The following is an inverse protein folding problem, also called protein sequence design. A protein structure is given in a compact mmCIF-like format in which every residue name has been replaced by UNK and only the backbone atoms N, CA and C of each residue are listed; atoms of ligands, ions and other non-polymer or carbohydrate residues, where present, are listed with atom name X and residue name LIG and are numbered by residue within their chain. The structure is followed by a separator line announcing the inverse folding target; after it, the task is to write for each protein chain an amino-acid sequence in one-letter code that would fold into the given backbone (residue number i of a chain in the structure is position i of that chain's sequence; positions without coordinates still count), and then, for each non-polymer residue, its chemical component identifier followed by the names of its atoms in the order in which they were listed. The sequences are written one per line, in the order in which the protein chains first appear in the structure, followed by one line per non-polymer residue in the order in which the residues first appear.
data_IF_214298057522
#
_entry.id   IF_214298057522
#
_cell.length_a   1.000
_cell.length_b   1.000
_cell.length_c   1.000
_cell.angle_alpha   90.00
_cell.angle_beta   90.00
_cell.angle_gamma   90.00
#
_symmetry.space_group_name_H-M   'P 1'
#
loop_
_entity.id
_entity.type
_entity.pdbx_description
1 polymer ?
#
# COMPACT_ATOMS: atom_id res chain seq x y z
N UNK A 1 -16.66 2.88 -20.43
CA UNK A 1 -15.42 3.44 -20.46
C UNK A 1 -14.58 2.95 -18.93
N UNK A 2 -13.68 2.26 -19.70
CA UNK A 2 -11.96 1.96 -18.09
C UNK A 2 -13.19 1.90 -17.05
N UNK A 3 -12.80 0.02 -16.60
CA UNK A 3 -11.86 -0.02 -15.43
C UNK A 3 -10.76 -1.55 -15.89
N UNK A 4 -9.80 -0.40 -16.68
CA UNK A 4 -8.44 -1.31 -16.93
C UNK A 4 -8.32 -2.08 -15.48
N UNK A 5 -8.62 -3.52 -14.82
CA UNK A 5 -8.15 -4.26 -14.32
C UNK A 5 -6.73 -4.47 -14.34
N UNK A 6 -5.82 -3.99 -14.39
CA UNK A 6 -4.49 -4.15 -14.11
C UNK A 6 -4.64 -5.45 -13.19
N UNK A 7 -3.75 -6.71 -13.08
CA UNK A 7 -3.90 -7.51 -12.95
C UNK A 7 -4.03 -7.82 -10.91
N UNK A 8 -4.84 -8.51 -10.94
CA UNK A 8 -5.65 -8.46 -9.60
C UNK A 8 -4.35 -9.27 -8.64
N UNK A 9 -3.35 -8.97 -8.62
CA UNK A 9 -2.37 -9.70 -7.98
C UNK A 9 -2.75 -9.91 -6.34
N UNK A 10 -3.29 -10.92 -6.07
CA UNK A 10 -3.84 -11.58 -4.80
C UNK A 10 -2.94 -10.84 -3.64
N UNK A 11 -3.37 -9.67 -2.72
CA UNK A 11 -2.90 -9.29 -1.23
C UNK A 11 -2.96 -10.33 -0.53
N UNK A 12 -1.61 -10.75 -0.27
CA UNK A 12 -1.08 -12.30 0.51
C UNK A 12 -1.05 -11.32 2.19
N UNK A 13 -1.23 -11.58 3.36
CA UNK A 13 -1.43 -11.44 4.20
C UNK A 13 -2.23 -10.24 4.91
N UNK A 14 -1.98 -9.72 6.26
CA UNK A 14 -2.91 -9.09 6.85
C UNK A 14 -2.22 -7.20 6.61
N UNK A 15 -2.55 -6.64 7.15
CA UNK A 15 -2.43 -4.91 6.76
C UNK A 15 -1.33 -5.27 8.26
N UNK A 16 -0.12 -4.81 7.77
CA UNK A 16 1.28 -4.44 8.41
C UNK A 16 1.11 -2.91 9.32
N UNK A 17 2.18 -2.44 9.66
CA UNK A 17 2.07 -1.02 10.06
C UNK A 17 3.51 -0.74 8.90
N UNK A 18 3.62 1.14 8.77
CA UNK A 18 4.19 1.37 7.57
C UNK A 18 5.82 1.06 7.85
N UNK A 19 6.67 1.06 9.12
CA UNK A 19 7.44 0.50 9.74
C UNK A 19 8.08 -0.68 9.11
N UNK A 20 6.99 -1.81 9.50
CA UNK A 20 7.37 -3.08 9.00
C UNK A 20 7.44 -2.96 7.91
N UNK A 21 6.26 -2.91 7.18
CA UNK A 21 6.55 -2.39 5.63
C UNK A 21 7.99 -1.69 4.66
N UNK A 22 8.06 -1.22 5.67
CA UNK A 22 9.36 -0.16 4.99
C UNK A 22 10.86 -0.65 5.32
N UNK A 23 10.50 -1.84 6.18
CA UNK A 23 12.42 -2.61 6.63
C UNK A 23 11.77 -3.79 5.51
N UNK A 24 10.92 -4.34 4.92
CA UNK A 24 10.78 -5.55 4.37
C UNK A 24 10.65 -5.06 2.37
N UNK A 25 10.68 -3.68 2.74
CA UNK A 25 10.99 -2.72 1.39
C UNK A 25 12.16 -2.44 1.20
N UNK A 26 13.30 -2.78 2.35
CA UNK A 26 14.44 -2.08 2.67
C UNK A 26 14.38 -0.39 2.21
N UNK A 27 13.26 0.02 2.31
CA UNK A 27 13.40 1.48 2.81
C UNK A 27 13.43 2.61 3.76
N UNK A 28 13.37 3.12 3.70
CA UNK A 28 13.29 4.54 4.60
C UNK A 28 11.75 4.38 4.80
N UNK A 29 11.39 4.28 6.13
CA UNK A 29 10.21 4.85 6.48
C UNK A 29 9.66 5.91 6.12
N UNK A 30 10.58 7.31 6.29
CA UNK A 30 9.85 8.56 5.92
C UNK A 30 9.64 8.38 4.35
N UNK A 31 10.92 7.96 3.69
CA UNK A 31 10.29 7.81 2.22
C UNK A 31 9.21 7.02 2.03
N UNK A 32 8.64 5.92 2.23
CA UNK A 32 8.03 4.94 2.22
C UNK A 32 6.49 5.95 2.31
N UNK A 33 6.55 7.11 3.67
CA UNK A 33 4.76 7.60 3.75
C UNK A 33 5.14 8.83 2.32
N UNK A 34 6.58 9.22 2.01
CA UNK A 34 6.11 10.82 1.43
C UNK A 34 5.83 9.44 -0.13
N UNK A 35 6.33 8.57 -0.58
CA UNK A 35 5.68 8.11 -2.09
C UNK A 35 4.59 7.57 -1.76
N UNK A 36 3.72 7.29 -0.39
CA UNK A 36 2.70 6.52 -0.41
C UNK A 36 1.45 8.00 -0.40
N UNK A 37 2.26 9.11 0.43
CA UNK A 37 1.67 10.36 0.25
C UNK A 37 1.32 11.41 -1.41
N UNK A 38 2.09 10.73 -2.05
CA UNK A 38 2.58 11.48 -3.85
C UNK A 38 1.24 10.78 -3.87
N UNK A 39 1.17 9.39 -4.20
CA UNK A 39 0.21 8.95 -4.35
C UNK A 39 -1.06 8.67 -3.66
N UNK A 40 -1.42 9.36 -3.52
CA UNK A 40 -2.61 9.23 -1.82
C UNK A 40 -4.03 9.61 -3.00
N UNK A 41 -5.02 8.51 -3.18
CA UNK A 41 -6.25 8.68 -3.69
C UNK A 41 -6.94 8.37 -2.55
N UNK A 42 -8.51 9.35 -3.16
CA UNK A 42 -9.21 8.47 -1.78
C UNK A 42 -10.20 7.43 -2.56
N UNK A 43 -10.38 6.24 -2.38
CA UNK A 43 -11.15 5.36 -2.33
C UNK A 43 -12.43 5.80 -2.43
N UNK A 44 -13.74 4.76 -2.80
CA UNK A 44 -15.12 4.55 -3.27
C UNK A 44 -15.84 4.33 -1.81
N UNK A 45 -14.75 3.96 -0.50
CA UNK A 45 -14.73 3.81 0.58
C UNK A 45 -14.41 5.09 1.62
N UNK A 46 -14.34 5.98 0.53
CA UNK A 46 -13.84 7.49 1.09
C UNK A 46 -12.43 7.72 2.18
N UNK A 47 -12.03 6.32 1.64
CA UNK A 47 -10.76 5.87 2.68
C UNK A 47 -9.25 6.56 1.84
N UNK A 48 -8.25 6.55 1.98
CA UNK A 48 -7.20 7.44 1.71
C UNK A 48 -6.16 6.23 1.43
N UNK A 49 -6.16 5.68 0.12
CA UNK A 49 -5.12 4.52 -0.02
C UNK A 49 -3.94 4.80 -1.18
N UNK A 50 -3.00 4.22 -1.83
CA UNK A 50 -2.54 4.30 -2.40
C UNK A 50 -1.99 3.05 -2.62
N UNK A 51 -1.57 3.14 -4.09
CA UNK A 51 -1.09 1.75 -5.19
C UNK A 51 0.54 2.03 -5.23
N UNK A 52 1.36 1.52 -5.30
CA UNK A 52 2.83 0.96 -5.29
C UNK A 52 3.60 -0.06 -5.97
N UNK A 53 3.43 -0.42 -6.88
CA UNK A 53 4.80 -1.45 -7.17
C UNK A 53 4.24 -3.18 -6.85
N UNK A 54 2.58 -3.33 -6.77
CA UNK A 54 2.13 -4.41 -5.90
C UNK A 54 1.82 -4.16 -4.62
N UNK A 55 1.96 -3.33 -4.01
CA UNK A 55 1.98 -2.79 -2.54
C UNK A 55 0.73 -2.14 -2.57
N UNK A 56 -0.51 -2.19 -1.41
CA UNK A 56 -1.79 -1.84 -1.60
C UNK A 56 -1.13 -0.80 0.17
N UNK A 57 -1.24 0.92 0.49
CA UNK A 57 -0.95 0.87 1.43
C UNK A 57 -2.69 1.66 1.84
N UNK A 58 -3.10 2.08 3.15
CA UNK A 58 -4.37 2.69 3.75
C UNK A 58 -3.89 3.55 4.68
N UNK A 59 -4.73 4.59 4.77
CA UNK A 59 -4.94 5.62 5.94
C UNK A 59 -6.06 5.07 6.93
N UNK A 60 -5.50 4.43 8.46
CA UNK A 60 -6.08 4.45 9.45
C UNK A 60 -5.73 5.34 10.76
N UNK A 61 -6.95 6.57 9.77
CA UNK A 61 -6.57 8.18 11.15
C UNK A 61 -5.18 8.44 10.29
N UNK A 62 -4.31 8.93 10.92
CA UNK A 62 -3.18 9.61 10.89
C UNK A 62 -2.16 8.50 10.06
N UNK A 63 -2.32 7.05 10.07
CA UNK A 63 -1.47 5.62 10.52
C UNK A 63 -1.54 5.21 8.64
N UNK A 64 -0.42 5.01 7.87
CA UNK A 64 -0.75 3.96 6.89
C UNK A 64 -0.24 2.42 7.75
N UNK A 65 -1.38 2.10 7.11
CA UNK A 65 -1.08 0.38 6.80
C UNK A 65 -0.63 0.10 5.32
N UNK A 66 0.10 -0.93 5.37
CA UNK A 66 0.50 -1.44 3.94
C UNK A 66 0.08 -3.49 3.96
N UNK A 67 -0.62 -3.61 2.70
CA UNK A 67 -0.48 -5.07 2.40
C UNK A 67 0.06 -5.49 1.34
N UNK A 68 0.78 -6.21 0.71
CA UNK A 68 1.41 -6.87 -0.28
C UNK A 68 0.74 -7.55 -1.15
N UNK A 69 1.13 -7.35 -2.22
CA UNK A 69 0.78 -8.37 -3.31
C UNK A 69 0.93 -9.88 -3.53
N UNK A 70 0.81 -10.96 -3.65
CA UNK A 70 1.93 -12.45 -4.17
C UNK A 70 3.27 -12.16 -4.25
N UNK A 71 3.35 -11.28 -5.36
CA UNK A 71 5.29 -10.59 -5.75
C UNK A 71 5.90 -10.52 -4.56
N UNK A 72 5.33 -10.16 -3.74
CA UNK A 72 6.31 -9.45 -2.68
C UNK A 72 6.39 -10.31 -1.72
N UNK A 73 5.51 -11.48 -1.33
CA UNK A 73 5.69 -12.21 -0.11
C UNK A 73 4.69 -11.90 1.24
N UNK A 74 4.60 -12.23 2.16
CA UNK A 74 4.23 -12.10 3.49
C UNK A 74 6.01 -11.42 4.34
N UNK A 75 5.27 -10.47 5.08
CA UNK A 75 6.59 -9.13 5.67
C UNK A 75 6.73 -9.78 6.92
#
# INVERSE_FOLDING_TARGET
MSAKQGEAHQAVGGWVPIDRAAAHLGMNVGALRKTLERRAVRAADGVTEASVDGVRARKFGRIWRVRFSEAWGVP
#
